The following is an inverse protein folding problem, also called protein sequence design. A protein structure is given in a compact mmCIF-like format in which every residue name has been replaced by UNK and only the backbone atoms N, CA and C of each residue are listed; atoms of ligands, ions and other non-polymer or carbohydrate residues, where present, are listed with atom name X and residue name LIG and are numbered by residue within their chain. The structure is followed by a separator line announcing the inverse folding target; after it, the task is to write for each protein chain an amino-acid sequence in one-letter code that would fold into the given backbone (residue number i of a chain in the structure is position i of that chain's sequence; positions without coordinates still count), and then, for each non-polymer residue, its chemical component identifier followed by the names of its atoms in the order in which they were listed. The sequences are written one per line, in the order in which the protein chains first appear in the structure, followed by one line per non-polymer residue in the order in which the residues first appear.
data_IF_230567605360
#
_entry.id   IF_230567605360
#
_cell.length_a   1.000
_cell.length_b   1.000
_cell.length_c   1.000
_cell.angle_alpha   90.00
_cell.angle_beta   90.00
_cell.angle_gamma   90.00
#
_symmetry.space_group_name_H-M   'P 1'
#
loop_
_entity.id
_entity.type
_entity.pdbx_description
1 polymer ?
#
# COMPACT_ATOMS: atom_id res chain seq x y z
N UNK A 1 -21.84 6.61 -22.66
CA UNK A 1 -20.47 5.59 -23.74
C UNK A 1 -21.06 4.11 -23.47
N UNK A 2 -20.79 3.55 -24.62
CA UNK A 2 -21.73 2.70 -25.13
C UNK A 2 -21.40 1.31 -24.38
N UNK A 3 -21.60 0.39 -24.28
CA UNK A 3 -21.14 -0.77 -23.45
C UNK A 3 -20.65 -0.69 -21.76
N UNK A 4 -20.80 1.24 -21.36
CA UNK A 4 -20.68 1.15 -19.95
C UNK A 4 -21.71 0.40 -19.28
N UNK A 5 -21.12 -0.29 -17.92
CA UNK A 5 -21.85 -0.89 -16.70
C UNK A 5 -21.48 -0.49 -15.56
N UNK A 6 -20.51 0.49 -15.14
CA UNK A 6 -20.46 1.02 -14.34
C UNK A 6 -19.82 2.35 -14.39
N UNK A 7 -20.14 3.30 -13.32
CA UNK A 7 -19.43 4.89 -13.30
C UNK A 7 -19.46 5.93 -11.92
N UNK A 8 -18.93 4.99 -11.05
CA UNK A 8 -18.52 5.88 -9.57
C UNK A 8 -17.83 6.89 -10.36
N UNK A 9 -18.61 7.96 -10.27
CA UNK A 9 -18.26 9.91 -9.30
C UNK A 9 -18.02 9.89 -8.90
N UNK A 10 -17.06 11.03 -8.50
CA UNK A 10 -16.97 11.81 -6.85
C UNK A 10 -16.14 13.34 -7.54
N UNK A 11 -16.49 14.37 -6.63
CA UNK A 11 -16.19 16.24 -6.43
C UNK A 11 -16.05 16.59 -4.98
N UNK A 12 -14.79 16.79 -5.17
CA UNK A 12 -14.79 17.85 -3.70
C UNK A 12 -13.79 19.13 -4.64
N UNK A 13 -14.13 20.21 -3.87
CA UNK A 13 -12.89 21.76 -4.77
C UNK A 13 -11.93 21.14 -4.35
N UNK A 14 -11.34 20.30 -3.59
CA UNK A 14 -9.86 20.55 -3.75
C UNK A 14 -9.47 19.46 -4.62
N UNK A 15 -10.32 18.04 -5.09
CA UNK A 15 -10.11 17.21 -5.85
C UNK A 15 -10.47 17.25 -7.19
N UNK A 16 -11.45 18.37 -7.27
CA UNK A 16 -12.03 18.49 -9.18
C UNK A 16 -12.40 16.91 -9.01
N UNK A 17 -13.56 17.15 -10.74
CA UNK A 17 -13.84 16.20 -11.28
C UNK A 17 -13.75 14.55 -11.02
N UNK A 18 -14.12 13.98 -10.55
CA UNK A 18 -13.73 12.09 -10.72
C UNK A 18 -14.45 11.28 -11.47
N UNK A 19 -14.18 10.56 -11.95
CA UNK A 19 -14.79 9.49 -12.55
C UNK A 19 -14.08 7.97 -12.38
N UNK A 20 -14.65 7.40 -12.06
CA UNK A 20 -14.39 5.36 -12.90
C UNK A 20 -15.52 4.99 -13.43
N UNK A 21 -15.14 4.29 -14.68
CA UNK A 21 -15.83 3.84 -15.39
C UNK A 21 -15.51 2.15 -15.65
N UNK A 22 -16.64 1.57 -16.26
CA UNK A 22 -16.27 0.29 -16.51
C UNK A 22 -17.06 0.35 -18.05
N UNK A 23 -16.64 -0.48 -18.94
CA UNK A 23 -17.13 -0.76 -20.21
C UNK A 23 -16.59 -2.38 -20.75
N UNK A 24 -18.11 -2.63 -21.37
CA UNK A 24 -17.43 -3.77 -22.13
C UNK A 24 -17.89 -4.16 -23.53
N UNK A 25 -17.15 -4.26 -24.38
CA UNK A 25 -17.35 -4.24 -26.18
C UNK A 25 -16.28 -5.72 -26.59
N UNK A 26 -17.10 -6.45 -27.76
CA UNK A 26 -16.47 -7.04 -28.23
C UNK A 26 -16.25 -8.38 -26.99
N UNK A 27 -16.77 -8.72 -26.07
CA UNK A 27 -16.55 -9.41 -24.60
C UNK A 27 -15.65 -9.29 -24.15
N UNK A 28 -14.74 -7.69 -24.15
CA UNK A 28 -13.44 -7.21 -23.41
C UNK A 28 -13.97 -6.31 -22.46
N UNK A 29 -13.42 -6.22 -21.30
CA UNK A 29 -13.88 -4.92 -20.16
C UNK A 29 -12.81 -4.18 -20.09
N UNK A 30 -13.35 -3.34 -20.54
CA UNK A 30 -11.96 -2.18 -19.82
C UNK A 30 -12.41 -1.09 -18.84
N UNK A 31 -11.93 -0.51 -17.68
CA UNK A 31 -11.83 0.18 -16.68
C UNK A 31 -11.02 1.59 -17.23
N UNK A 32 -11.66 2.49 -17.11
CA UNK A 32 -10.86 3.75 -17.58
C UNK A 32 -11.79 4.59 -15.92
N UNK A 33 -9.84 5.35 -15.30
CA UNK A 33 -10.21 5.86 -14.00
C UNK A 33 -9.46 7.44 -14.95
N UNK A 34 -11.08 8.75 -14.16
CA UNK A 34 -10.46 10.03 -14.87
C UNK A 34 -10.28 10.78 -13.09
N UNK A 35 -9.25 11.43 -13.07
CA UNK A 35 -8.94 12.38 -11.52
C UNK A 35 -9.10 14.08 -11.94
N UNK A 36 -9.08 14.75 -11.30
CA UNK A 36 -8.88 15.97 -11.24
C UNK A 36 -9.46 16.91 -12.66
N UNK A 37 -10.58 16.57 -12.80
CA UNK A 37 -11.40 17.49 -14.23
C UNK A 37 -11.75 18.85 -13.74
N UNK A 38 -11.97 19.70 -14.66
CA UNK A 38 -12.09 20.73 -14.67
C UNK A 38 -13.68 21.20 -14.50
N UNK A 39 -14.57 19.87 -14.75
CA UNK A 39 -15.40 20.09 -15.28
C UNK A 39 -15.97 18.74 -15.19
N UNK A 40 -17.97 18.74 -15.14
CA UNK A 40 -18.22 17.29 -15.46
C UNK A 40 -17.98 16.84 -16.59
N UNK A 41 -18.43 17.81 -17.66
CA UNK A 41 -18.09 17.55 -19.09
C UNK A 41 -17.29 17.51 -19.69
N UNK A 42 -16.08 18.15 -19.46
CA UNK A 42 -14.98 17.86 -19.85
C UNK A 42 -14.15 16.76 -19.34
N UNK A 43 -14.75 16.22 -18.04
CA UNK A 43 -14.03 14.58 -17.32
C UNK A 43 -15.02 13.67 -18.33
N UNK A 44 -16.11 13.76 -18.55
CA UNK A 44 -16.90 13.11 -19.58
C UNK A 44 -15.98 12.48 -21.04
N UNK A 45 -16.05 13.61 -22.05
CA UNK A 45 -15.72 13.72 -22.35
C UNK A 45 -13.70 13.42 -22.87
N UNK A 46 -13.13 13.53 -21.20
CA UNK A 46 -11.89 12.69 -21.64
C UNK A 46 -12.27 11.16 -21.46
N UNK A 47 -12.80 10.95 -20.15
CA UNK A 47 -13.22 9.61 -20.60
C UNK A 47 -13.55 8.61 -21.67
N UNK A 48 -14.31 9.13 -22.31
CA UNK A 48 -15.04 8.85 -23.73
C UNK A 48 -13.63 8.73 -24.29
N UNK A 49 -12.99 9.29 -24.37
CA UNK A 49 -11.21 9.58 -25.23
C UNK A 49 -11.07 8.75 -25.17
N UNK A 50 -10.72 8.45 -23.66
CA UNK A 50 -9.52 7.18 -23.12
C UNK A 50 -10.75 5.64 -23.45
N UNK A 51 -11.58 5.33 -23.43
CA UNK A 51 -12.19 4.50 -23.54
C UNK A 51 -11.94 3.93 -25.07
N UNK A 52 -12.33 4.95 -26.28
CA UNK A 52 -12.05 4.91 -27.12
C UNK A 52 -11.02 3.85 -27.75
N UNK A 53 -9.65 5.17 -27.22
CA UNK A 53 -8.52 4.56 -27.46
C UNK A 53 -8.17 3.39 -26.94
N UNK A 54 -8.30 2.98 -25.72
CA UNK A 54 -8.92 1.50 -24.50
C UNK A 54 -8.78 0.68 -25.71
N UNK A 55 -10.00 0.66 -26.18
CA UNK A 55 -10.75 -0.54 -26.99
C UNK A 55 -9.90 -0.62 -28.38
N UNK A 56 -9.39 0.48 -29.09
CA UNK A 56 -8.74 0.43 -30.55
C UNK A 56 -6.77 -0.87 -29.88
N UNK A 57 -6.92 0.10 -28.58
CA UNK A 57 -5.50 -0.95 -28.64
C UNK A 57 -5.53 -2.32 -28.39
N UNK A 58 -6.76 -2.43 -27.30
CA UNK A 58 -6.92 -3.74 -27.06
C UNK A 58 -7.52 -4.60 -28.23
N UNK A 59 -8.12 -3.89 -29.50
CA UNK A 59 -7.88 -4.80 -30.50
C UNK A 59 -6.97 -5.05 -31.32
N UNK A 60 -5.95 -4.40 -31.46
CA UNK A 60 -5.06 -4.37 -31.57
C UNK A 60 -3.60 -5.40 -31.18
N UNK A 61 -3.48 -5.34 -29.82
CA UNK A 61 -3.55 -6.17 -29.26
C UNK A 61 -3.47 -7.56 -28.95
N UNK A 62 -4.68 -7.69 -29.66
CA UNK A 62 -5.65 -9.43 -29.78
C UNK A 62 -5.96 -9.63 -27.88
N UNK A 63 -6.13 -8.81 -27.29
CA UNK A 63 -6.31 -9.21 -25.64
C UNK A 63 -7.36 -10.21 -25.93
N UNK A 64 -7.60 -11.31 -24.94
CA UNK A 64 -8.52 -12.59 -25.19
C UNK A 64 -9.39 -12.02 -24.30
N UNK A 65 -10.90 -12.58 -24.43
CA UNK A 65 -11.66 -11.84 -24.47
C UNK A 65 -12.06 -12.21 -22.92
N UNK A 66 -12.60 -11.28 -22.21
CA UNK A 66 -13.31 -11.44 -20.48
C UNK A 66 -13.99 -12.87 -20.33
N UNK A 67 -13.63 -13.75 -19.98
CA UNK A 67 -13.89 -14.91 -19.00
C UNK A 67 -14.69 -14.69 -17.88
N UNK A 68 -15.98 -15.27 -16.97
CA UNK A 68 -15.87 -15.03 -15.44
C UNK A 68 -14.88 -15.29 -15.17
N UNK A 69 -14.14 -14.75 -14.19
CA UNK A 69 -13.58 -15.29 -13.16
C UNK A 69 -13.66 -16.57 -12.42
N UNK A 70 -13.53 -17.51 -12.49
CA UNK A 70 -14.03 -18.29 -11.55
C UNK A 70 -13.30 -18.77 -10.13
N UNK A 71 -13.59 -18.29 -9.16
CA UNK A 71 -13.50 -18.29 -8.00
C UNK A 71 -12.57 -19.91 -7.89
N UNK A 72 -10.92 -19.70 -7.45
CA UNK A 72 -10.32 -20.74 -7.78
C UNK A 72 -10.56 -21.44 -6.16
N UNK A 73 -10.44 -22.94 -6.32
CA UNK A 73 -11.01 -23.84 -5.55
C UNK A 73 -10.61 -23.70 -4.38
N UNK A 74 -9.64 -23.07 -3.75
CA UNK A 74 -9.07 -22.42 -2.46
C UNK A 74 -9.26 -21.38 -2.12
N UNK A 75 -9.89 -20.37 -2.87
CA UNK A 75 -10.53 -19.55 -2.61
C UNK A 75 -11.58 -19.15 -1.39
N UNK A 76 -11.52 -18.88 -0.03
CA UNK A 76 -12.20 -18.62 0.84
C UNK A 76 -13.41 -17.35 0.57
N UNK A 77 -12.90 -16.50 0.46
CA UNK A 77 -13.36 -14.75 -0.15
C UNK A 77 -13.01 -14.71 -1.44
N UNK A 78 -14.37 -14.49 -2.50
CA UNK A 78 -14.13 -13.68 -3.41
C UNK A 78 -14.36 -12.12 -3.33
N UNK A 79 -14.16 -10.96 -4.38
CA UNK A 79 -14.81 -9.93 -3.94
C UNK A 79 -16.38 -10.03 -4.41
N UNK A 80 -16.57 -10.92 -5.24
CA UNK A 80 -18.05 -11.22 -5.31
C UNK A 80 -19.03 -12.11 -4.05
N UNK A 81 -18.08 -12.07 -2.95
CA UNK A 81 -18.75 -12.56 -1.61
C UNK A 81 -18.57 -11.35 -0.18
N UNK A 82 -18.30 -10.51 -0.87
CA UNK A 82 -17.98 -9.15 -0.19
C UNK A 82 -19.16 -8.49 0.63
N UNK A 83 -19.56 -9.33 1.73
CA UNK A 83 -20.61 -8.62 2.38
C UNK A 83 -19.97 -6.97 3.13
N UNK A 84 -20.67 -5.86 3.38
CA UNK A 84 -19.78 -4.89 3.70
C UNK A 84 -20.29 -4.88 5.35
N UNK A 85 -21.10 -6.19 5.79
CA UNK A 85 -21.66 -5.88 6.99
C UNK A 85 -21.23 -6.94 8.03
N UNK A 86 -20.69 -8.53 7.39
CA UNK A 86 -20.35 -9.28 7.85
C UNK A 86 -18.99 -8.92 9.17
N UNK A 87 -19.36 -9.42 10.13
CA UNK A 87 -18.20 -9.56 11.23
C UNK A 87 -17.60 -10.50 11.05
N UNK A 88 -16.14 -10.76 10.91
CA UNK A 88 -15.51 -11.53 11.09
C UNK A 88 -15.39 -11.94 12.24
N UNK A 89 -16.36 -13.48 11.88
CA UNK A 89 -15.89 -14.01 13.90
C UNK A 89 -14.38 -14.55 13.45
N UNK A 90 -13.88 -14.11 14.84
CA UNK A 90 -12.37 -14.18 14.85
C UNK A 90 -12.38 -15.70 14.71
N UNK A 91 -10.54 -15.59 14.19
CA UNK A 91 -10.38 -16.81 13.74
C UNK A 91 -9.88 -17.55 15.21
N UNK A 92 -11.00 -18.70 15.52
CA UNK A 92 -10.91 -19.42 16.80
C UNK A 92 -9.57 -19.36 17.19
N UNK A 93 -9.30 -18.68 18.33
CA UNK A 93 -7.79 -18.86 18.58
C UNK A 93 -8.45 -20.34 20.17
N UNK A 94 -7.76 -21.35 19.84
CA UNK A 94 -8.53 -22.03 20.88
C UNK A 94 -7.06 -21.43 22.65
N UNK A 95 -7.97 -21.60 23.60
CA UNK A 95 -7.78 -20.43 24.74
C UNK A 95 -6.39 -20.97 24.93
N UNK A 96 -5.30 -20.59 25.15
CA UNK A 96 -4.37 -20.89 25.96
C UNK A 96 -4.56 -21.11 27.22
N UNK A 97 -3.63 -22.13 27.91
CA UNK A 97 -4.25 -22.74 29.56
C UNK A 97 -3.93 -21.67 30.28
N UNK A 98 -4.77 -21.12 31.20
CA UNK A 98 -5.05 -20.86 32.04
C UNK A 98 -3.90 -20.14 32.91
N UNK A 99 -2.99 -19.67 32.72
CA UNK A 99 -1.91 -18.70 33.66
C UNK A 99 -2.90 -18.00 34.62
N UNK A 100 -2.71 -18.50 35.73
CA UNK A 100 -3.57 -17.53 37.13
C UNK A 100 -3.11 -15.87 36.66
N UNK A 101 -4.34 -14.77 36.21
CA UNK A 101 -3.96 -13.69 36.37
C UNK A 101 -4.19 -13.23 38.20
N UNK A 102 -3.64 -12.48 38.71
CA UNK A 102 -3.75 -11.53 40.20
C UNK A 102 -4.59 -10.46 40.03
N UNK A 103 -5.58 -10.31 41.12
CA UNK A 103 -6.77 -9.39 41.00
C UNK A 103 -6.52 -7.83 40.75
N UNK A 104 -7.43 -7.02 40.21
CA UNK A 104 -7.26 -6.11 39.72
C UNK A 104 -7.44 -4.82 41.01
N UNK A 105 -5.90 -3.97 41.13
CA UNK A 105 -6.02 -2.83 42.00
C UNK A 105 -7.31 -1.76 41.32
N UNK A 106 -7.96 -1.19 42.15
CA UNK A 106 -8.96 0.03 41.78
C UNK A 106 -8.06 0.76 42.04
N UNK A 107 -7.80 2.10 40.60
CA UNK A 107 -7.61 3.04 40.97
C UNK A 107 -8.40 4.40 41.46
N UNK A 108 -9.02 4.84 42.39
CA UNK A 108 -10.10 5.88 42.62
C UNK A 108 -9.36 6.76 42.21
N UNK A 109 -9.96 8.01 41.31
CA UNK A 109 -9.48 9.52 40.70
C UNK A 109 -9.46 10.53 41.50
N UNK A 110 -8.70 10.98 41.68
CA UNK A 110 -8.68 12.13 42.91
C UNK A 110 -8.24 13.29 41.80
N UNK A 111 -9.21 13.94 41.84
CA UNK A 111 -9.28 15.31 41.46
C UNK A 111 -8.57 16.46 42.44
N UNK A 112 -7.44 17.30 42.64
CA UNK A 112 -7.37 18.14 43.39
C UNK A 112 -6.68 19.57 42.77
N UNK A 113 -7.22 20.60 43.12
CA UNK A 113 -7.51 22.28 42.61
C UNK A 113 -5.78 22.53 42.23
N UNK A 114 -6.34 23.58 41.42
CA UNK A 114 -5.46 24.40 40.92
C UNK A 114 -5.41 25.35 41.69
N UNK A 115 -4.27 25.68 42.04
CA UNK A 115 -3.66 27.22 43.06
C UNK A 115 -2.31 27.56 42.34
N UNK A 116 -2.77 29.15 41.83
CA UNK A 116 -1.49 29.72 41.30
C UNK A 116 -0.68 29.89 42.45
N UNK A 117 0.66 30.44 41.88
CA UNK A 117 1.82 31.28 42.49
C UNK A 117 1.89 32.61 41.57
N UNK A 118 2.00 33.43 42.03
CA UNK A 118 2.93 34.83 41.37
C UNK A 118 3.75 35.34 42.95
N UNK A 119 4.42 36.91 41.94
CA UNK A 119 6.06 36.27 41.26
C UNK A 119 6.94 36.30 42.29
N UNK A 120 7.92 36.40 41.61
CA UNK A 120 9.26 37.40 42.01
C UNK A 120 10.02 37.10 40.90
N UNK A 121 10.94 38.56 40.59
CA UNK A 121 11.56 38.72 39.33
C UNK A 121 13.44 38.98 39.44
N UNK A 122 14.41 38.96 39.14
CA UNK A 122 14.83 38.49 37.96
C UNK A 122 16.77 38.50 38.45
N UNK A 123 17.19 37.49 37.15
CA UNK A 123 19.06 37.62 37.28
C UNK A 123 19.33 36.97 35.83
N UNK A 124 19.85 37.92 34.87
CA UNK A 124 20.64 38.11 33.88
C UNK A 124 21.43 36.93 33.55
N UNK A 125 21.75 36.59 32.17
CA UNK A 125 22.34 36.28 31.29
C UNK A 125 23.08 34.65 31.13
N UNK A 126 23.03 34.08 29.63
CA UNK A 126 23.38 34.65 28.85
C UNK A 126 22.43 34.28 27.58
N UNK A 127 22.59 34.82 26.76
CA UNK A 127 21.85 34.51 25.05
C UNK A 127 22.97 34.12 24.36
N UNK A 128 22.71 32.59 24.34
CA UNK A 128 23.22 31.44 23.44
C UNK A 128 22.32 31.46 22.18
N UNK A 129 22.70 32.32 20.81
CA UNK A 129 22.38 32.32 19.78
C UNK A 129 22.74 30.84 18.80
N UNK A 130 21.62 30.02 19.12
CA UNK A 130 21.93 28.95 18.07
C UNK A 130 20.92 28.70 16.60
N UNK A 131 21.70 29.84 15.90
CA UNK A 131 21.04 29.27 14.16
C UNK A 131 20.02 28.56 14.27
N UNK A 132 19.06 28.42 13.55
CA UNK A 132 18.23 27.13 12.70
C UNK A 132 19.20 25.99 11.81
N UNK A 133 19.31 25.21 12.28
CA UNK A 133 20.24 23.89 11.82
C UNK A 133 19.55 23.82 10.35
N UNK A 134 19.69 24.17 9.19
CA UNK A 134 19.16 24.03 7.75
C UNK A 134 19.21 22.78 7.77
N UNK A 135 18.03 22.28 7.62
CA UNK A 135 17.88 20.54 7.50
C UNK A 135 18.48 20.24 6.25
N UNK A 136 19.76 19.56 6.41
CA UNK A 136 20.20 18.98 5.21
C UNK A 136 19.62 17.65 4.68
N UNK A 137 19.45 17.52 3.48
CA UNK A 137 18.57 17.08 2.71
C UNK A 137 18.76 15.36 3.18
N UNK A 138 17.57 14.53 2.68
CA UNK A 138 17.53 13.27 3.47
C UNK A 138 18.81 12.34 2.36
N UNK A 139 20.14 11.74 3.27
CA UNK A 139 21.18 10.46 2.53
C UNK A 139 19.99 10.10 2.18
N UNK A 140 20.76 9.26 0.85
CA UNK A 140 19.87 8.13 0.57
C UNK A 140 20.82 6.55 1.12
N UNK A 141 19.81 6.40 1.86
CA UNK A 141 19.48 5.21 2.90
C UNK A 141 20.29 4.50 2.16
N UNK A 142 21.27 3.46 2.50
CA UNK A 142 21.82 2.05 1.74
C UNK A 142 20.98 1.02 1.74
N UNK A 143 20.45 1.10 0.32
CA UNK A 143 19.37 -0.37 0.47
C UNK A 143 18.17 0.37 -0.38
N UNK A 144 18.31 1.81 -1.22
CA UNK A 144 17.23 1.89 -2.11
C UNK A 144 17.28 1.20 -3.75
N UNK A 145 16.75 0.78 -3.98
CA UNK A 145 16.68 -0.10 -5.22
C UNK A 145 16.78 1.01 -6.34
N UNK A 146 18.14 0.33 -7.40
CA UNK A 146 18.48 1.56 -8.69
C UNK A 146 16.95 1.47 -9.10
N UNK A 147 16.91 2.44 -9.67
CA UNK A 147 15.75 2.78 -11.36
C UNK A 147 16.07 1.94 -12.16
N UNK A 148 15.19 0.79 -12.66
CA UNK A 148 14.96 -0.07 -14.08
C UNK A 148 15.67 -1.48 -13.18
N UNK A 149 15.88 -1.46 -12.15
CA UNK A 149 16.31 -2.73 -11.05
C UNK A 149 14.84 -3.33 -11.02
N UNK A 150 14.20 -4.57 -10.90
CA UNK A 150 13.15 -5.28 -10.08
C UNK A 150 13.22 -5.23 -8.94
N UNK A 151 12.39 -5.62 -7.87
CA UNK A 151 12.10 -5.80 -6.76
C UNK A 151 11.37 -6.78 -6.69
N UNK A 152 10.99 -8.03 -5.74
CA UNK A 152 9.44 -8.45 -5.39
C UNK A 152 9.24 -8.22 -4.01
N UNK A 153 8.07 -7.59 -4.09
CA UNK A 153 7.47 -7.06 -2.60
C UNK A 153 6.20 -8.58 -2.16
N UNK A 154 6.83 -7.99 -1.02
CA UNK A 154 5.70 -9.60 -0.12
C UNK A 154 4.40 -8.85 0.61
N UNK A 155 5.03 -7.63 0.64
CA UNK A 155 3.68 -7.31 1.47
C UNK A 155 4.22 -5.66 2.15
N UNK A 156 3.13 -5.41 3.30
CA UNK A 156 3.29 -4.12 3.80
C UNK A 156 2.45 -4.40 5.20
N UNK A 157 2.94 -4.39 5.89
CA UNK A 157 2.42 -4.39 7.16
C UNK A 157 2.50 -3.27 8.34
N UNK A 158 1.40 -3.29 9.57
CA UNK A 158 1.66 -2.61 10.50
C UNK A 158 2.57 -2.61 11.26
N UNK A 159 3.00 -3.92 11.76
CA UNK A 159 4.05 -4.14 12.40
C UNK A 159 5.39 -4.55 11.81
N UNK A 160 6.48 -3.74 12.29
CA UNK A 160 8.01 -4.31 11.69
C UNK A 160 8.44 -5.28 11.87
N UNK A 161 8.25 -6.42 13.13
CA UNK A 161 8.15 -7.46 13.04
C UNK A 161 8.27 -8.44 12.09
N UNK A 162 6.46 -8.21 11.98
CA UNK A 162 5.64 -9.30 11.12
C UNK A 162 6.43 -8.66 9.91
N UNK A 163 6.95 -7.63 8.99
CA UNK A 163 7.06 -7.68 7.53
C UNK A 163 8.70 -8.16 8.02
N UNK A 164 9.43 -8.18 8.83
CA UNK A 164 10.51 -9.17 8.77
C UNK A 164 10.05 -10.47 8.84
N UNK A 165 9.76 -11.03 9.65
CA UNK A 165 9.09 -12.54 9.63
C UNK A 165 8.47 -12.68 8.11
N UNK A 166 8.12 -12.60 7.51
CA UNK A 166 8.07 -12.77 6.11
C UNK A 166 8.37 -12.56 5.01
N UNK A 167 9.84 -11.04 5.56
CA UNK A 167 10.86 -11.04 4.61
C UNK A 167 11.61 -12.33 4.52
N UNK A 168 11.81 -12.61 5.63
CA UNK A 168 12.94 -13.92 5.87
C UNK A 168 12.26 -15.14 5.34
N UNK A 169 10.95 -15.55 5.19
CA UNK A 169 10.27 -16.47 4.73
C UNK A 169 10.50 -16.39 3.65
N UNK A 170 10.07 -15.03 2.58
CA UNK A 170 10.29 -14.80 1.45
C UNK A 170 11.87 -15.28 0.58
N UNK A 171 12.64 -14.61 1.58
CA UNK A 171 13.97 -14.81 1.02
C UNK A 171 14.75 -16.34 1.39
N UNK A 172 14.04 -17.31 2.26
CA UNK A 172 14.60 -18.22 2.40
C UNK A 172 13.96 -19.44 1.47
N UNK A 173 12.85 -18.97 0.61
CA UNK A 173 12.28 -19.97 -0.57
C UNK A 173 13.32 -19.32 -1.94
N UNK A 174 13.60 -18.51 -1.75
CA UNK A 174 14.35 -18.20 -2.96
C UNK A 174 16.03 -19.41 -3.24
N UNK A 175 15.93 -19.28 -4.68
CA UNK A 175 17.35 -20.33 -4.91
C UNK A 175 19.04 -19.96 -4.74
N UNK A 176 19.16 -20.11 -4.69
CA UNK A 176 20.87 -19.23 -3.73
C UNK A 176 21.63 -18.41 -4.93
N UNK A 177 21.13 -18.68 -6.21
CA UNK A 177 21.38 -17.44 -7.25
C UNK A 177 20.92 -16.26 -6.46
N UNK A 178 20.10 -16.24 -5.61
CA UNK A 178 19.54 -14.78 -5.69
C UNK A 178 20.59 -14.18 -4.43
N UNK A 179 21.64 -14.37 -4.01
CA UNK A 179 22.53 -14.20 -3.29
C UNK A 179 22.86 -12.21 -3.21
N UNK A 180 22.97 -11.96 -4.35
CA UNK A 180 23.21 -10.36 -4.70
C UNK A 180 21.63 -9.62 -4.38
N UNK A 181 20.35 -10.52 -3.81
CA UNK A 181 19.51 -9.75 -3.72
C UNK A 181 19.44 -9.44 -2.11
N UNK A 182 18.95 -8.01 -2.26
CA UNK A 182 19.01 -7.27 -0.54
C UNK A 182 17.35 -7.08 -0.23
N UNK A 183 17.41 -8.52 0.89
CA UNK A 183 16.42 -7.98 1.65
C UNK A 183 16.13 -7.03 2.20
N UNK A 184 15.26 -5.98 2.28
CA UNK A 184 14.92 -4.67 2.98
C UNK A 184 13.40 -4.37 3.15
N UNK A 185 13.28 -3.65 4.52
CA UNK A 185 11.90 -3.40 4.99
C UNK A 185 12.07 -1.90 5.06
N UNK A 186 11.52 -1.09 3.87
CA UNK A 186 11.18 -0.02 3.83
C UNK A 186 9.99 0.61 4.66
N UNK A 187 9.70 1.81 5.81
CA UNK A 187 8.92 2.59 6.52
C UNK A 187 7.91 3.12 5.03
N UNK A 188 7.30 3.42 4.94
CA UNK A 188 6.19 4.06 4.15
C UNK A 188 4.73 4.68 4.94
N UNK A 189 4.96 6.17 4.74
CA UNK A 189 4.08 6.71 5.22
C UNK A 189 2.09 6.87 4.20
N UNK A 190 1.31 6.36 5.01
CA UNK A 190 0.08 6.08 4.23
C UNK A 190 -0.95 6.82 5.15
N UNK A 191 -1.30 8.51 4.64
CA UNK A 191 -2.23 9.20 5.36
C UNK A 191 -1.46 9.32 6.85
N UNK A 192 -2.57 8.89 8.07
CA UNK A 192 -1.53 9.29 9.48
C UNK A 192 -1.19 7.65 9.91
N UNK A 193 -0.95 6.11 9.25
CA UNK A 193 -0.52 5.39 9.92
C UNK A 193 0.86 5.18 8.80
N UNK A 194 2.20 4.50 9.28
CA UNK A 194 3.15 3.60 9.32
C UNK A 194 3.09 2.49 9.22
N UNK A 195 3.24 1.72 7.90
CA UNK A 195 3.29 0.36 7.11
C UNK A 195 5.19 0.76 6.77
N UNK A 196 5.98 -1.55 7.29
CA UNK A 196 6.89 -1.26 6.70
C UNK A 196 6.31 -2.23 5.94
N UNK A 197 6.89 -1.79 4.42
CA UNK A 197 6.72 -2.53 3.66
C UNK A 197 8.02 -3.52 3.08
N UNK A 198 8.21 -4.79 3.38
CA UNK A 198 9.12 -6.15 2.83
C UNK A 198 9.21 -6.23 1.13
N UNK A 199 10.64 -5.81 1.13
CA UNK A 199 10.81 -6.14 -0.35
C UNK A 199 12.14 -6.85 -0.12
N UNK A 200 12.76 -7.81 -1.63
CA UNK A 200 13.66 -7.92 -2.23
C UNK A 200 14.42 -7.59 -3.24
N UNK A 201 15.20 -6.34 -3.24
CA UNK A 201 15.64 -5.45 -4.09
C UNK A 201 17.13 -6.31 -4.60
N UNK A 202 17.45 -5.52 -5.81
CA UNK A 202 18.78 -5.83 -6.86
C UNK A 202 18.75 -6.88 -7.89
N UNK A 203 16.88 -7.20 -8.26
CA UNK A 203 16.83 -8.35 -8.88
C UNK A 203 16.96 -8.34 -10.81
N UNK A 204 17.20 -8.93 -11.53
CA UNK A 204 16.77 -9.24 -12.87
C UNK A 204 14.97 -9.29 -12.79
N UNK A 205 14.88 -8.99 -14.43
CA UNK A 205 13.17 -9.31 -14.33
C UNK A 205 12.93 -10.65 -14.41
N UNK A 206 14.05 -11.58 -14.47
CA UNK A 206 13.94 -13.25 -14.74
C UNK A 206 13.68 -13.46 -13.39
N UNK A 207 15.16 -13.12 -12.45
CA UNK A 207 15.06 -13.30 -11.31
C UNK A 207 13.63 -13.11 -10.12
N UNK A 208 13.11 -11.76 -10.49
CA UNK A 208 12.11 -11.36 -9.84
C UNK A 208 10.81 -12.12 -10.31
N UNK A 209 10.36 -12.34 -11.44
CA UNK A 209 9.25 -13.18 -12.18
C UNK A 209 9.57 -14.46 -11.32
N UNK A 210 10.36 -15.47 -12.02
CA UNK A 210 10.77 -16.85 -11.56
C UNK A 210 10.90 -16.60 -9.64
N UNK A 211 11.45 -15.72 -9.44
CA UNK A 211 11.61 -16.06 -7.87
C UNK A 211 9.85 -15.96 -7.20
N UNK A 212 9.10 -15.18 -7.71
CA UNK A 212 7.74 -15.10 -7.46
C UNK A 212 6.43 -15.87 -7.65
N UNK A 213 7.12 -16.34 -8.96
CA UNK A 213 6.50 -17.75 -9.08
C UNK A 213 6.98 -19.03 -8.11
N UNK A 214 7.67 -19.10 -7.70
CA UNK A 214 8.31 -20.26 -6.32
C UNK A 214 7.61 -19.82 -5.21
N UNK A 215 7.72 -18.33 -5.01
CA UNK A 215 6.64 -18.11 -3.23
C UNK A 215 5.17 -18.09 -3.91
N UNK A 216 4.71 -18.20 -4.66
CA UNK A 216 3.34 -18.46 -5.08
C UNK A 216 3.04 -19.96 -4.74
N UNK A 217 4.11 -21.12 -5.35
CA UNK A 217 4.18 -22.67 -4.77
C UNK A 217 4.17 -23.10 -3.28
N UNK A 218 5.16 -21.60 -2.80
CA UNK A 218 5.06 -21.74 -1.27
C UNK A 218 3.69 -21.51 -0.35
N UNK A 219 3.09 -20.65 -0.67
CA UNK A 219 1.66 -19.85 -0.59
C UNK A 219 2.35 -18.62 0.24
N UNK A 220 3.01 -18.37 -0.42
CA UNK A 220 3.75 -17.01 0.21
C UNK A 220 3.64 -15.93 -1.21
N UNK A 221 2.41 -14.61 -0.56
CA UNK A 221 2.26 -13.41 -1.40
C UNK A 221 3.56 -13.02 -1.78
N UNK A 222 3.46 -12.13 -3.37
CA UNK A 222 4.92 -11.68 -4.00
C UNK A 222 3.75 -10.94 -5.03
N UNK A 223 4.54 -10.05 -5.51
CA UNK A 223 4.27 -9.51 -6.59
C UNK A 223 5.50 -8.69 -7.32
N UNK A 224 5.97 -9.25 -8.35
CA UNK A 224 7.27 -8.42 -9.21
C UNK A 224 7.18 -6.86 -9.76
N UNK A 225 8.12 -6.24 -9.44
CA UNK A 225 7.45 -4.86 -9.88
C UNK A 225 8.89 -4.43 -9.96
N UNK A 226 8.60 -3.51 -11.75
CA UNK A 226 10.29 -3.00 -11.66
C UNK A 226 9.99 -1.27 -10.87
N UNK A 227 11.36 -0.89 -10.68
CA UNK A 227 11.71 0.02 -9.51
C UNK A 227 11.76 1.10 -10.93
N UNK A 228 10.93 1.95 -11.01
CA UNK A 228 10.41 3.85 -11.60
C UNK A 228 10.77 4.48 -10.76
N UNK A 229 10.78 5.71 -11.70
CA UNK A 229 10.86 6.85 -10.71
C UNK A 229 9.61 7.24 -9.83
N UNK A 230 8.37 6.53 -10.33
CA UNK A 230 7.58 7.02 -9.35
C UNK A 230 7.20 6.04 -8.36
N UNK A 231 7.41 4.98 -8.04
CA UNK A 231 7.56 4.01 -7.08
C UNK A 231 9.12 4.08 -6.01
N UNK A 232 9.48 4.72 -6.26
CA UNK A 232 11.14 5.10 -5.07
C UNK A 232 10.82 6.04 -4.25
N UNK A 233 11.36 5.69 -2.67
CA UNK A 233 10.87 6.48 -1.58
C UNK A 233 11.80 7.80 -2.10
N UNK A 234 10.89 9.04 -1.92
CA UNK A 234 11.51 10.38 -2.37
C UNK A 234 10.59 10.98 -3.69
N UNK A 235 9.89 10.03 -4.45
CA UNK A 235 8.64 10.82 -5.83
C UNK A 235 7.72 11.40 -5.16
N UNK A 236 7.97 11.94 -4.18
CA UNK A 236 6.70 13.12 -3.83
C UNK A 236 7.92 14.44 -2.90
#
# INVERSE_FOLDING_TARGET
YEGADGLKTGYTSASGFNLVMSAVRDNRRLIGVVMGGSSAAGRDRIMAAHMDRGFAIAQAMQLSPWTSIRKPGSARYTAAQFDPGASFAEAYRPPAPAAKEPAPKQVTPRYAGFVPPAPATPATTTAFSAAPATAAPPVPEPGSPAIGSWVIQVGSFNEPQAAQAALQRAASALPDGARSASAVVDEVQMASRTFHRARIANLTQEQAVDGCRRLEKKKIYCSAIQVTAWNTPGAR
#
